data_IF_807168726553
#
_entry.id   IF_807168726553
#
_cell.length_a   1.000
_cell.length_b   1.000
_cell.length_c   1.000
_cell.angle_alpha   90.00
_cell.angle_beta   90.00
_cell.angle_gamma   90.00
#
_symmetry.space_group_name_H-M   'P 1'
#
loop_
_entity.id
_entity.type
_entity.pdbx_description
1 polymer ?
#
# COMPACT_ATOMS: atom_id res chain seq x y z
N UNK A 1 52.04 -15.44 42.71
CA UNK A 1 51.33 -14.58 41.66
C UNK A 1 49.90 -15.23 41.61
N UNK A 2 49.21 -14.08 42.31
CA UNK A 2 47.76 -14.21 42.51
C UNK A 2 47.34 -13.01 41.78
N UNK A 3 47.11 -13.30 40.26
CA UNK A 3 46.39 -12.33 39.27
C UNK A 3 45.42 -12.20 39.52
N UNK A 4 45.20 -11.01 39.59
CA UNK A 4 43.35 -10.07 39.65
C UNK A 4 42.59 -10.97 38.87
N UNK A 5 41.81 -12.47 38.67
CA UNK A 5 41.37 -12.79 37.73
C UNK A 5 40.12 -11.74 37.45
N UNK A 6 39.68 -10.70 38.34
CA UNK A 6 38.66 -9.80 37.74
C UNK A 6 38.58 -9.25 36.33
N UNK A 7 40.34 -9.32 36.19
CA UNK A 7 40.44 -8.32 35.18
C UNK A 7 40.07 -9.10 33.47
N UNK A 8 39.84 -10.84 33.89
CA UNK A 8 39.71 -11.52 32.57
C UNK A 8 38.15 -11.78 32.35
N UNK A 9 37.68 -11.72 33.54
CA UNK A 9 36.31 -12.09 33.82
C UNK A 9 35.04 -10.46 33.39
N UNK A 10 35.64 -9.39 33.52
CA UNK A 10 34.97 -8.15 33.21
C UNK A 10 34.59 -8.23 31.93
N UNK A 11 35.78 -8.49 30.89
CA UNK A 11 35.48 -8.55 29.43
C UNK A 11 34.81 -9.57 29.02
N UNK A 12 34.87 -10.44 29.60
CA UNK A 12 33.60 -11.82 28.92
C UNK A 12 32.41 -11.44 29.32
N UNK A 13 32.52 -10.90 30.58
CA UNK A 13 30.68 -10.37 31.09
C UNK A 13 30.03 -9.33 29.78
N UNK A 14 31.04 -8.25 29.30
CA UNK A 14 31.03 -7.28 28.10
C UNK A 14 30.33 -8.01 26.87
N UNK A 15 31.46 -9.12 26.69
CA UNK A 15 30.76 -9.28 25.13
C UNK A 15 29.78 -10.34 25.25
N UNK A 16 29.62 -11.17 26.69
CA UNK A 16 28.47 -11.81 26.70
C UNK A 16 26.99 -10.92 26.54
N UNK A 17 27.19 -9.96 27.33
CA UNK A 17 26.24 -8.27 27.52
C UNK A 17 25.99 -7.72 25.78
N UNK A 18 27.07 -7.76 25.07
CA UNK A 18 27.10 -7.43 23.60
C UNK A 18 26.56 -8.36 23.01
N UNK A 19 26.54 -9.35 23.10
CA UNK A 19 25.92 -10.52 22.32
C UNK A 19 24.41 -10.67 22.63
N UNK A 20 24.13 -10.82 23.99
CA UNK A 20 22.60 -10.81 24.00
C UNK A 20 22.12 -9.47 23.25
N UNK A 21 22.37 -8.39 24.00
CA UNK A 21 21.82 -7.07 23.82
C UNK A 21 21.90 -6.53 22.11
N UNK A 22 22.96 -7.28 21.35
CA UNK A 22 23.14 -7.37 19.82
C UNK A 22 22.41 -8.51 19.50
N UNK A 23 21.54 -9.73 19.47
CA UNK A 23 21.31 -10.92 19.09
C UNK A 23 19.37 -10.32 19.74
N UNK A 24 19.23 -9.38 20.62
CA UNK A 24 17.83 -9.00 20.74
C UNK A 24 17.70 -8.06 19.79
N UNK A 25 18.38 -6.89 19.52
CA UNK A 25 18.10 -6.06 18.65
C UNK A 25 18.18 -6.13 17.32
N UNK A 26 18.64 -7.49 16.93
CA UNK A 26 18.75 -7.91 15.94
C UNK A 26 17.27 -8.85 15.43
N UNK A 27 16.46 -9.20 16.84
CA UNK A 27 15.53 -9.91 16.74
C UNK A 27 14.25 -8.81 16.51
N UNK A 28 14.33 -7.95 17.24
CA UNK A 28 13.71 -6.20 16.70
C UNK A 28 13.28 -5.60 15.66
N UNK A 29 14.61 -6.22 14.94
CA UNK A 29 14.12 -5.87 13.18
C UNK A 29 12.92 -6.54 12.84
N UNK A 30 12.01 -6.08 13.56
CA UNK A 30 10.74 -7.16 13.05
C UNK A 30 10.63 -7.01 11.56
N UNK A 31 10.66 -8.02 11.07
CA UNK A 31 10.49 -8.32 9.29
C UNK A 31 9.27 -6.93 8.76
N UNK A 32 9.89 -6.79 7.95
CA UNK A 32 8.79 -5.78 6.81
C UNK A 32 7.81 -6.29 6.33
N UNK A 33 6.41 -6.72 7.20
CA UNK A 33 5.66 -7.45 6.29
C UNK A 33 4.18 -6.84 5.93
N UNK A 34 3.37 -7.37 4.98
CA UNK A 34 2.13 -6.59 4.20
C UNK A 34 2.06 -5.92 5.22
N UNK A 35 0.93 -6.26 6.57
CA UNK A 35 0.06 -5.07 7.33
C UNK A 35 1.20 -4.10 8.00
N UNK A 36 2.73 -4.30 8.07
CA UNK A 36 3.53 -3.48 8.23
C UNK A 36 3.45 -2.10 7.10
N UNK A 37 2.95 -2.41 5.99
CA UNK A 37 2.76 -0.98 5.03
C UNK A 37 2.01 -0.04 4.95
N UNK A 38 0.62 -0.64 6.12
CA UNK A 38 -0.22 0.48 6.43
C UNK A 38 0.87 1.73 6.97
N UNK A 39 1.77 1.23 8.18
CA UNK A 39 2.32 2.49 9.27
C UNK A 39 3.52 3.23 8.36
N UNK A 40 3.51 2.71 7.33
CA UNK A 40 4.77 3.42 6.77
C UNK A 40 4.11 3.80 5.04
N UNK A 41 2.65 3.84 5.07
CA UNK A 41 2.46 4.17 3.27
C UNK A 41 2.27 6.03 3.70
N UNK A 42 2.88 6.52 3.03
CA UNK A 42 2.52 7.82 2.23
C UNK A 42 1.61 7.82 1.26
N UNK A 43 0.24 8.08 1.59
CA UNK A 43 -1.13 8.32 0.50
C UNK A 43 -1.73 9.81 0.62
N UNK A 44 -1.53 10.17 -0.26
CA UNK A 44 -2.05 11.53 -1.09
C UNK A 44 -3.02 11.92 -1.77
N UNK A 45 -3.82 12.96 -1.79
CA UNK A 45 -4.70 13.36 -2.41
C UNK A 45 -5.13 15.07 -2.24
N UNK A 46 -4.59 15.01 -3.64
CA UNK A 46 -4.55 16.59 -4.06
C UNK A 46 -5.71 16.76 -5.00
N UNK A 47 -6.23 18.04 -5.16
CA UNK A 47 -7.47 18.22 -5.90
C UNK A 47 -7.54 19.99 -6.24
N UNK A 48 -7.25 19.64 -7.89
CA UNK A 48 -7.66 21.31 -8.41
C UNK A 48 -8.64 21.66 -9.16
N UNK A 49 -9.74 21.83 -8.73
CA UNK A 49 -11.13 21.94 -9.49
C UNK A 49 -11.66 20.55 -9.36
N UNK A 50 -12.02 20.08 -10.83
CA UNK A 50 -12.22 18.97 -11.49
C UNK A 50 -11.21 18.08 -11.94
N UNK A 51 -9.96 18.78 -11.06
CA UNK A 51 -8.84 17.32 -11.53
C UNK A 51 -8.34 17.01 -10.01
N UNK A 52 -8.24 15.54 -10.24
CA UNK A 52 -8.32 14.71 -8.70
C UNK A 52 -6.65 14.26 -8.94
N UNK A 53 -5.37 14.28 -8.12
CA UNK A 53 -4.11 13.66 -8.43
C UNK A 53 -4.14 12.91 -6.97
N UNK A 54 -4.32 11.59 -7.11
CA UNK A 54 -3.76 10.64 -5.85
C UNK A 54 -2.42 10.18 -6.32
N UNK A 55 -1.61 10.23 -5.32
CA UNK A 55 -0.18 9.46 -5.16
C UNK A 55 -0.05 8.43 -3.92
N UNK A 56 0.61 7.65 -4.31
CA UNK A 56 1.00 6.79 -3.41
C UNK A 56 2.78 6.30 -3.06
N UNK A 57 3.23 6.19 -1.88
CA UNK A 57 4.31 5.13 -1.90
C UNK A 57 4.69 4.61 -0.17
N UNK A 58 5.05 3.59 -0.85
CA UNK A 58 5.45 2.66 0.20
C UNK A 58 6.62 2.05 0.35
N UNK A 59 8.09 2.35 1.42
CA UNK A 59 9.61 2.14 1.16
C UNK A 59 9.80 1.05 0.89
N UNK A 60 9.38 -0.29 1.24
CA UNK A 60 10.03 -1.32 1.83
C UNK A 60 9.49 -2.75 1.34
N UNK A 61 9.72 -3.62 0.68
CA UNK A 61 9.21 -4.73 0.05
C UNK A 61 8.94 -5.50 1.19
N UNK A 62 8.07 -6.56 1.85
CA UNK A 62 7.68 -7.19 2.56
C UNK A 62 7.85 -8.34 2.08
N UNK A 63 8.49 -8.95 3.53
CA UNK A 63 9.28 -10.16 3.29
C UNK A 63 8.37 -11.68 3.15
N UNK A 64 7.27 -11.64 3.43
CA UNK A 64 5.98 -12.40 3.32
C UNK A 64 5.77 -12.21 2.05
N UNK A 65 6.23 -11.33 1.32
CA UNK A 65 6.11 -11.20 -0.50
C UNK A 65 4.67 -10.80 -0.80
N UNK A 66 4.45 -9.80 -1.83
CA UNK A 66 3.11 -8.91 -2.40
C UNK A 66 2.42 -10.56 -3.08
N UNK A 67 1.35 -10.46 -3.50
CA UNK A 67 0.65 -10.88 -4.68
C UNK A 67 -0.85 -10.41 -4.77
N UNK A 68 -1.37 -10.25 -6.15
CA UNK A 68 -2.55 -10.07 -6.73
C UNK A 68 -2.59 -8.43 -7.00
N UNK A 69 -3.46 -7.95 -6.49
CA UNK A 69 -3.74 -6.59 -7.13
C UNK A 69 -4.31 -5.14 -5.66
N UNK A 70 -3.77 -4.00 -5.82
CA UNK A 70 -4.15 -3.51 -4.96
C UNK A 70 -5.31 -2.14 -6.02
N UNK A 71 -6.11 -1.68 -5.57
CA UNK A 71 -6.83 -0.44 -5.34
C UNK A 71 -7.18 0.58 -4.72
N UNK A 72 -7.01 2.01 -5.93
CA UNK A 72 -7.27 3.17 -5.24
C UNK A 72 -9.16 3.25 -5.16
N UNK A 73 -9.21 3.45 -4.39
CA UNK A 73 -11.10 4.20 -4.42
C UNK A 73 -11.60 5.47 -4.23
N UNK A 74 -11.98 6.20 -5.10
CA UNK A 74 -12.39 7.25 -5.09
C UNK A 74 -13.56 7.40 -4.82
N UNK A 75 -14.46 7.99 -3.80
CA UNK A 75 -15.39 8.28 -3.38
C UNK A 75 -16.02 9.91 -2.84
N UNK A 76 -17.70 9.56 -3.43
CA UNK A 76 -18.39 10.99 -3.34
C UNK A 76 -19.23 10.29 -2.44
N UNK A 77 -19.72 11.99 -1.14
CA UNK A 77 -20.58 11.96 -0.64
C UNK A 77 -22.08 10.96 -0.82
N UNK A 78 -22.47 10.99 -2.12
CA UNK A 78 -23.82 10.95 -2.95
C UNK A 78 -23.73 9.57 -3.80
N UNK A 79 -22.13 8.81 -3.59
CA UNK A 79 -22.29 7.47 -4.52
C UNK A 79 -21.51 7.38 -5.84
N UNK A 80 -22.19 8.80 -6.18
CA UNK A 80 -22.62 8.88 -8.00
C UNK A 80 -21.54 8.67 -8.89
N UNK A 81 -20.02 9.30 -8.21
CA UNK A 81 -18.82 9.57 -8.70
C UNK A 81 -18.74 9.18 -10.16
N UNK A 82 -18.77 8.17 -10.66
CA UNK A 82 -18.67 7.68 -11.88
C UNK A 82 -19.36 8.18 -12.84
N UNK A 83 -20.92 8.97 -12.41
CA UNK A 83 -21.73 9.83 -13.48
C UNK A 83 -20.41 11.05 -13.79
N UNK A 84 -19.64 11.21 -13.13
CA UNK A 84 -19.07 12.63 -13.90
C UNK A 84 -17.52 12.12 -14.18
N UNK A 85 -16.72 10.97 -14.30
CA UNK A 85 -15.58 10.92 -14.86
C UNK A 85 -15.51 11.05 -16.15
N UNK A 86 -14.59 12.15 -16.33
CA UNK A 86 -14.37 12.39 -17.74
C UNK A 86 -13.15 11.53 -18.38
N UNK A 87 -11.73 11.12 -17.25
CA UNK A 87 -10.77 10.25 -17.70
C UNK A 87 -10.16 9.84 -16.24
N UNK A 88 -9.76 8.92 -16.74
CA UNK A 88 -8.49 8.43 -15.64
C UNK A 88 -7.75 7.76 -16.19
N UNK A 89 -6.29 8.26 -15.69
CA UNK A 89 -4.88 7.68 -15.81
C UNK A 89 -4.22 7.42 -14.65
N UNK A 90 -3.67 5.95 -14.26
CA UNK A 90 -3.05 5.38 -13.73
C UNK A 90 -1.54 5.24 -14.05
N UNK A 91 -0.50 5.23 -13.37
CA UNK A 91 0.86 5.12 -13.85
C UNK A 91 1.57 4.76 -12.53
N UNK A 92 2.14 3.60 -13.09
CA UNK A 92 3.28 2.69 -11.87
C UNK A 92 4.64 3.25 -11.78
N UNK A 93 5.14 3.68 -11.18
CA UNK A 93 6.95 3.69 -11.39
C UNK A 93 7.60 2.72 -10.56
N UNK A 94 9.20 2.31 -11.36
CA UNK A 94 10.39 2.12 -10.41
C UNK A 94 11.47 2.56 -11.20
N UNK A 95 12.14 3.03 -9.84
CA UNK A 95 13.23 3.82 -10.08
C UNK A 95 13.40 4.62 -11.60
N UNK A 96 11.98 6.16 -11.41
CA UNK A 96 11.74 6.82 -12.28
C UNK A 96 11.32 6.33 -13.90
N UNK A 97 11.27 5.24 -13.83
CA UNK A 97 10.67 4.93 -14.94
C UNK A 97 9.03 3.74 -15.16
N UNK A 98 8.53 4.32 -16.03
CA UNK A 98 6.98 4.43 -16.35
C UNK A 98 7.19 2.48 -16.56
N UNK A 99 6.24 1.62 -15.37
CA UNK A 99 6.70 0.35 -15.27
C UNK A 99 5.06 -0.44 -15.91
N UNK A 100 3.90 0.51 -16.02
CA UNK A 100 2.70 0.60 -16.18
C UNK A 100 1.79 1.55 -16.27
N UNK A 101 0.92 1.20 -17.23
CA UNK A 101 -0.22 2.44 -17.03
C UNK A 101 -1.37 1.57 -17.22
N UNK A 102 -2.79 2.35 -16.92
CA UNK A 102 -4.10 1.97 -17.20
C UNK A 102 -4.90 3.12 -16.91
N UNK A 103 -6.06 2.82 -18.10
CA UNK A 103 -7.41 4.17 -17.96
C UNK A 103 -8.45 3.08 -17.39
N UNK A 104 -8.17 2.00 -17.18
CA UNK A 104 -9.60 1.12 -16.62
C UNK A 104 -9.63 1.73 -15.25
N UNK A 105 -11.46 1.61 -14.77
CA UNK A 105 -11.52 1.64 -13.53
C UNK A 105 -13.21 1.02 -13.70
N UNK A 106 -13.55 0.54 -12.48
CA UNK A 106 -14.64 -0.18 -11.93
C UNK A 106 -15.74 1.32 -11.39
N UNK A 107 -17.29 1.33 -11.37
CA UNK A 107 -18.43 1.75 -10.96
C UNK A 107 -18.04 0.49 -9.14
N UNK A 108 -17.93 1.51 -8.06
CA UNK A 108 -18.57 0.72 -7.03
C UNK A 108 -19.77 1.48 -6.36
N UNK A 109 -20.24 1.11 -5.21
CA UNK A 109 -21.43 1.60 -4.81
C UNK A 109 -21.43 2.89 -4.24
N UNK A 110 -20.28 3.37 -3.52
CA UNK A 110 -19.71 4.62 -3.06
C UNK A 110 -18.94 5.70 -4.52
N UNK A 111 -18.37 5.32 -5.58
CA UNK A 111 -17.39 5.87 -6.10
C UNK A 111 -17.18 4.90 -7.58
N UNK A 112 -15.68 4.97 -7.95
CA UNK A 112 -15.23 4.41 -8.65
C UNK A 112 -14.04 3.74 -7.77
N UNK A 113 -13.32 2.55 -8.63
CA UNK A 113 -12.20 1.82 -8.16
C UNK A 113 -11.45 1.43 -8.92
N UNK A 114 -10.27 1.70 -8.91
CA UNK A 114 -9.02 2.04 -9.71
C UNK A 114 -7.94 0.61 -9.67
N UNK A 115 -8.20 -0.61 -10.30
CA UNK A 115 -6.97 -1.79 -9.61
C UNK A 115 -5.85 -1.35 -10.60
N UNK A 116 -4.84 -1.82 -9.72
CA UNK A 116 -3.76 -2.06 -10.36
C UNK A 116 -2.58 -3.46 -9.60
N UNK A 117 -1.78 -4.29 -10.86
CA UNK A 117 -1.43 -5.07 -10.09
C UNK A 117 0.03 -4.47 -9.30
N UNK A 118 0.49 -5.83 -8.04
CA UNK A 118 1.24 -5.39 -7.15
C UNK A 118 2.60 -6.00 -7.92
N UNK A 119 2.85 -6.64 -9.23
CA UNK A 119 3.54 -7.34 -9.87
C UNK A 119 3.20 -7.01 -11.28
N UNK A 120 4.53 -6.90 -12.25
CA UNK A 120 4.06 -6.87 -13.75
C UNK A 120 5.40 -7.50 -14.21
N UNK A 121 4.95 -8.58 -15.32
CA UNK A 121 5.86 -9.22 -16.44
C UNK A 121 6.90 -9.42 -15.69
N UNK A 122 8.09 -10.26 -15.56
CA UNK A 122 9.85 -10.16 -15.57
C UNK A 122 9.58 -10.37 -14.11
N UNK A 123 9.22 -10.43 -12.57
CA UNK A 123 9.28 -10.03 -11.34
C UNK A 123 9.75 -9.14 -10.83
N UNK A 124 9.32 -7.98 -11.83
CA UNK A 124 8.94 -6.15 -11.33
C UNK A 124 8.01 -5.93 -10.64
N UNK A 125 8.47 -5.41 -9.63
CA UNK A 125 7.01 -5.07 -8.01
C UNK A 125 7.32 -3.97 -9.00
N UNK A 126 5.14 -3.42 -8.82
CA UNK A 126 4.74 -2.43 -9.35
C UNK A 126 4.35 -1.70 -8.47
N UNK A 127 3.62 -1.99 -7.41
CA UNK A 127 2.73 -1.43 -6.58
C UNK A 127 3.50 -0.43 -5.59
N UNK A 128 4.66 -0.30 -5.46
CA UNK A 128 5.05 0.89 -4.05
C UNK A 128 5.16 2.03 -4.23
N UNK A 129 5.07 2.36 -5.47
CA UNK A 129 5.01 4.05 -5.59
C UNK A 129 3.99 3.98 -7.41
N UNK A 130 3.30 4.93 -7.38
CA UNK A 130 1.75 5.33 -8.40
C UNK A 130 1.23 6.62 -8.44
N UNK A 131 0.63 6.61 -9.05
CA UNK A 131 -0.12 7.97 -9.50
C UNK A 131 -1.25 7.96 -9.74
N UNK A 132 -2.62 8.12 -9.56
CA UNK A 132 -3.67 8.16 -10.48
C UNK A 132 -4.51 9.66 -10.64
N UNK A 133 -4.46 10.41 -11.80
CA UNK A 133 -5.33 11.27 -12.11
C UNK A 133 -6.54 11.41 -13.13
N UNK A 134 -7.37 11.59 -12.37
CA UNK A 134 -8.66 11.64 -12.48
C UNK A 134 -9.10 13.21 -13.09
N UNK A 135 -9.80 13.59 -14.31
CA UNK A 135 -10.54 14.02 -14.82
C UNK A 135 -12.10 14.09 -14.53
N UNK A 136 -12.96 15.14 -13.83
CA UNK A 136 -14.40 15.08 -13.65
C UNK A 136 -14.80 16.32 -14.63
N UNK A 137 -16.32 15.73 -15.23
CA UNK A 137 -17.00 16.98 -15.91
C UNK A 137 -17.41 18.18 -15.00
N UNK A 138 -17.23 17.77 -13.49
CA UNK A 138 -17.72 18.59 -12.72
C UNK A 138 -17.10 18.93 -11.48
N UNK A 139 -17.05 19.69 -10.70
CA UNK A 139 -16.07 19.62 -9.48
C UNK A 139 -16.82 19.64 -7.94
N UNK A 140 -17.15 18.23 -7.57
CA UNK A 140 -17.38 17.54 -6.61
C UNK A 140 -16.74 17.20 -5.28
N UNK A 141 -16.97 17.36 -4.61
CA UNK A 141 -16.13 16.64 -3.34
C UNK A 141 -15.59 15.21 -3.26
N UNK A 142 -14.38 15.02 -3.26
CA UNK A 142 -13.94 13.37 -3.53
C UNK A 142 -12.95 12.86 -2.21
N UNK A 143 -12.97 11.95 -1.44
CA UNK A 143 -12.01 11.29 -0.60
C UNK A 143 -11.50 10.03 -1.53
N UNK A 144 -10.61 9.63 -0.62
CA UNK A 144 -9.49 8.29 -1.60
C UNK A 144 -9.61 7.46 -0.70
N UNK A 145 -9.20 6.04 -0.80
CA UNK A 145 -8.77 5.16 -0.11
C UNK A 145 -8.19 4.38 -0.68
N UNK A 146 -6.72 4.00 -0.25
CA UNK A 146 -6.57 3.16 -1.05
C UNK A 146 -6.21 1.30 -0.22
N UNK A 147 -6.16 0.40 -1.14
CA UNK A 147 -6.22 -0.73 -0.48
C UNK A 147 -5.22 -1.57 -0.64
N UNK A 148 -4.45 -2.49 0.20
CA UNK A 148 -3.52 -2.86 -0.22
C UNK A 148 -3.74 -4.42 0.13
N UNK A 149 -3.94 -5.41 -0.90
CA UNK A 149 -3.62 -6.86 -0.99
C UNK A 149 -2.81 -7.38 -0.99
N UNK A 150 -2.65 -8.89 0.07
CA UNK A 150 -1.86 -9.94 0.05
C UNK A 150 -2.32 -11.61 -0.69
N UNK A 151 -3.00 -11.58 -1.56
CA UNK A 151 -3.88 -12.50 -2.05
C UNK A 151 -4.37 -12.63 -3.57
N UNK A 152 -4.20 -13.40 -4.04
CA UNK A 152 -4.70 -13.66 -5.62
C UNK A 152 -6.61 -13.61 -5.48
N UNK A 153 -7.11 -12.43 -6.04
CA UNK A 153 -8.30 -12.52 -6.67
C UNK A 153 -8.80 -12.70 -8.13
N UNK A 154 -9.50 -13.25 -8.59
CA UNK A 154 -9.95 -13.09 -9.88
C UNK A 154 -11.11 -12.17 -10.06
N UNK A 155 -11.56 -11.58 -8.95
CA UNK A 155 -12.94 -10.68 -8.41
C UNK A 155 -13.11 -9.77 -9.52
N UNK A 156 -14.51 -9.96 -10.02
CA UNK A 156 -14.90 -8.71 -11.27
C UNK A 156 -16.06 -7.99 -9.88
N UNK A 157 -16.00 -7.02 -9.50
CA UNK A 157 -16.35 -5.49 -8.52
C UNK A 157 -17.33 -5.88 -9.16
N UNK A 158 -18.58 -5.73 -7.68
CA UNK A 158 -19.53 -5.39 -8.13
C UNK A 158 -20.27 -3.78 -7.90
N UNK A 159 -21.14 -3.07 -8.76
CA UNK A 159 -21.30 -1.63 -8.16
C UNK A 159 -22.69 -1.48 -7.14
N UNK A 160 -22.89 -2.72 -6.74
CA UNK A 160 -24.11 -3.04 -5.90
C UNK A 160 -23.77 -2.83 -4.25
N UNK A 161 -22.15 -3.09 -4.57
CA UNK A 161 -21.72 -3.30 -2.76
C UNK A 161 -20.22 -1.94 -2.71
N UNK A 162 -20.10 -2.00 -1.39
CA UNK A 162 -18.58 -1.27 -1.47
C UNK A 162 -17.40 -2.05 -1.59
N UNK A 163 -16.70 -1.38 -1.97
CA UNK A 163 -15.21 -2.03 -2.64
C UNK A 163 -14.71 -3.11 -0.90
N UNK A 164 -14.19 -2.56 -0.07
CA UNK A 164 -14.22 -2.94 1.26
C UNK A 164 -15.09 -4.13 1.86
N UNK A 165 -16.25 -4.10 1.64
CA UNK A 165 -17.39 -5.39 1.72
C UNK A 165 -16.92 -6.62 0.84
N UNK A 166 -16.60 -6.32 -0.63
CA UNK A 166 -16.24 -7.25 -1.61
C UNK A 166 -15.14 -7.98 -0.99
N UNK A 167 -13.99 -6.99 -0.44
CA UNK A 167 -12.83 -7.53 -0.21
C UNK A 167 -12.60 -8.81 0.90
N UNK A 168 -13.72 -7.98 2.19
CA UNK A 168 -13.98 -8.62 3.76
C UNK A 168 -14.45 -10.08 3.06
N UNK A 169 -15.20 -10.08 2.01
CA UNK A 169 -15.50 -11.83 1.75
C UNK A 169 -15.14 -12.57 0.70
N UNK A 170 -14.30 -11.58 0.12
CA UNK A 170 -13.74 -12.68 -0.95
C UNK A 170 -11.46 -13.29 -0.52
N UNK A 171 -11.18 -12.10 0.51
CA UNK A 171 -9.93 -12.10 1.06
C UNK A 171 -10.11 -11.71 2.25
N UNK A 172 -11.05 -12.57 3.07
CA UNK A 172 -11.03 -12.05 4.76
C UNK A 172 -9.46 -11.86 5.66
N UNK A 173 -9.27 -10.81 6.05
CA UNK A 173 -8.39 -10.62 6.69
C UNK A 173 -6.87 -10.24 6.23
N UNK A 174 -6.78 -10.44 4.25
CA UNK A 174 -5.71 -9.99 3.85
C UNK A 174 -5.48 -9.14 2.95
N UNK A 175 -6.18 -7.93 3.42
CA UNK A 175 -5.64 -6.43 3.01
C UNK A 175 -5.93 -5.58 4.09
N UNK A 176 -5.51 -4.36 4.11
CA UNK A 176 -5.87 -3.11 4.51
C UNK A 176 -6.59 -1.49 4.25
N UNK A 177 -6.87 -0.91 4.69
CA UNK A 177 -7.61 0.58 3.97
C UNK A 177 -7.18 1.98 4.86
N UNK A 178 -6.59 2.10 4.07
CA UNK A 178 -6.11 3.81 4.33
C UNK A 178 -6.52 5.07 3.74
N UNK A 179 -6.99 6.06 4.31
CA UNK A 179 -8.13 7.19 3.63
C UNK A 179 -7.31 8.55 3.69
N UNK A 180 -7.94 9.33 2.50
CA UNK A 180 -7.26 10.52 2.66
C UNK A 180 -8.49 11.40 2.19
N UNK A 181 -8.25 12.81 2.50
CA UNK A 181 -9.45 13.37 2.67
C UNK A 181 -8.61 15.05 1.75
#
# INVERSE_FOLDING_TARGET
>A
MKGNKIVLFLPMIVMIGLFVFGYMYLSDLDAFTNERIEESIQFELEKENNIIDVSWQWGGFPEDGVTGNDYVELISENGDLWQYVDSVELTLFQADEVIYTSSEWSETQEGIAIAFPTYVSNEQIAGPFGTINVTLTEDVPVSARYYHTWAEEDGIFSAESSLGFQLQETIPGQFFVVEAE
#
